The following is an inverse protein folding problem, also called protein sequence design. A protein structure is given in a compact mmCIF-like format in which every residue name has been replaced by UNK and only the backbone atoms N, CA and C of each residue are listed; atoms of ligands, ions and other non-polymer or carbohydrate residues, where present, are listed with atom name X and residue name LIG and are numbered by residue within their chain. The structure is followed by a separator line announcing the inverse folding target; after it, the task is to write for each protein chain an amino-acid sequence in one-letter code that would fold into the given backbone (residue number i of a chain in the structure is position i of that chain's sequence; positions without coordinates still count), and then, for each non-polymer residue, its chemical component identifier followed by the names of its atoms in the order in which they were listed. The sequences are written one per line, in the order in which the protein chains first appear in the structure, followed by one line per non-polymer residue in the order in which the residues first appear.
data_IF_374621505348
#
_entry.id   IF_374621505348
#
_cell.length_a   1.000
_cell.length_b   1.000
_cell.length_c   1.000
_cell.angle_alpha   90.00
_cell.angle_beta   90.00
_cell.angle_gamma   90.00
#
_symmetry.space_group_name_H-M   'P 1'
#
loop_
_entity.id
_entity.type
_entity.pdbx_description
1 polymer ?
#
# COMPACT_ATOMS: atom_id res chain seq x y z
N UNK A 1 9.07 12.00 -7.88
CA UNK A 1 8.60 10.69 -7.09
C UNK A 1 7.33 10.43 -7.75
N UNK A 2 7.20 8.90 -7.74
CA UNK A 2 5.84 8.54 -7.40
C UNK A 2 5.92 7.54 -6.94
N UNK A 3 5.25 7.53 -5.97
CA UNK A 3 4.70 6.28 -4.73
C UNK A 3 3.34 5.52 -5.56
N UNK A 4 3.76 4.19 -5.38
CA UNK A 4 2.80 3.32 -6.06
C UNK A 4 1.90 2.86 -4.94
N UNK A 5 1.01 3.12 -4.89
CA UNK A 5 0.25 2.02 -3.27
C UNK A 5 -0.63 1.05 -3.79
N UNK A 6 -1.02 -0.04 -3.46
CA UNK A 6 -1.33 -1.29 -3.29
C UNK A 6 -2.62 -0.93 -2.49
N UNK A 7 -4.10 -1.62 -2.92
CA UNK A 7 -5.11 -1.54 -2.18
C UNK A 7 -4.92 -2.52 -0.87
N UNK A 8 -5.54 -1.29 0.02
CA UNK A 8 -5.15 -1.53 1.38
C UNK A 8 -6.27 -2.88 1.76
N UNK A 9 -5.69 -3.75 2.23
CA UNK A 9 -6.01 -5.52 2.13
C UNK A 9 -6.22 -6.06 3.49
N UNK A 10 -7.56 -6.60 4.03
CA UNK A 10 -7.85 -7.11 4.95
C UNK A 10 -7.56 -8.80 4.69
N UNK A 11 -7.71 -9.34 3.79
CA UNK A 11 -7.87 -10.37 3.61
C UNK A 11 -6.04 -10.56 2.64
N UNK A 12 -5.29 -11.33 3.50
CA UNK A 12 -3.81 -11.69 2.74
C UNK A 12 -4.15 -12.81 1.71
N UNK A 13 -5.27 -13.61 1.63
CA UNK A 13 -5.16 -13.93 0.75
C UNK A 13 -6.35 -13.88 -0.32
N UNK A 14 -6.62 -13.01 -0.60
CA UNK A 14 -7.20 -12.62 -1.57
C UNK A 14 -6.44 -13.18 -2.85
N UNK A 15 -7.61 -14.31 -4.45
CA UNK A 15 -6.44 -14.13 -4.97
C UNK A 15 -6.12 -12.68 -6.20
N UNK A 16 -7.72 -12.18 -6.40
CA UNK A 16 -8.11 -10.96 -6.93
C UNK A 16 -7.20 -10.02 -6.53
N UNK A 17 -6.95 -9.41 -5.29
CA UNK A 17 -6.23 -8.65 -4.41
C UNK A 17 -4.53 -8.96 -4.68
N UNK A 18 -3.75 -10.16 -4.69
CA UNK A 18 -2.98 -10.86 -5.13
C UNK A 18 -2.30 -10.74 -6.31
N UNK A 19 -3.62 -10.52 -7.21
CA UNK A 19 -3.21 -10.11 -8.91
C UNK A 19 -3.02 -8.75 -9.24
N UNK A 20 -3.94 -8.21 -8.63
CA UNK A 20 -3.75 -6.22 -8.52
C UNK A 20 -2.15 -5.83 -8.08
N UNK A 21 -2.21 -6.66 -6.88
CA UNK A 21 -0.67 -6.00 -6.09
C UNK A 21 0.30 -6.57 -7.31
N UNK A 22 0.59 -7.70 -7.53
CA UNK A 22 1.77 -8.24 -8.86
C UNK A 22 1.54 -7.27 -10.38
N UNK A 23 0.50 -6.76 -10.48
CA UNK A 23 0.18 -5.77 -11.17
C UNK A 23 1.45 -4.53 -10.86
N UNK A 24 0.51 -4.12 -10.16
CA UNK A 24 1.28 -2.60 -9.18
C UNK A 24 3.12 -3.04 -9.41
N UNK A 25 3.26 -4.30 -8.60
CA UNK A 25 4.85 -4.68 -8.21
C UNK A 25 6.02 -4.79 -9.54
N UNK A 26 5.06 -5.53 -10.60
CA UNK A 26 5.61 -5.67 -11.15
C UNK A 26 6.04 -3.79 -12.54
N UNK A 27 5.04 -2.77 -12.24
CA UNK A 27 5.02 -1.79 -12.73
C UNK A 27 6.40 -1.46 -11.98
N UNK A 28 6.15 -0.80 -10.64
CA UNK A 28 7.09 -0.40 -9.72
C UNK A 28 8.29 -0.91 -10.71
N UNK A 29 8.57 -2.24 -10.46
CA UNK A 29 10.07 -3.17 -10.69
C UNK A 29 10.39 -2.38 -12.13
N UNK A 30 9.56 -2.45 -13.17
CA UNK A 30 10.04 -1.92 -14.55
C UNK A 30 10.72 -0.69 -14.65
N UNK A 31 9.66 0.17 -13.43
CA UNK A 31 9.91 1.73 -13.83
C UNK A 31 11.47 2.03 -12.85
N UNK A 32 11.52 1.04 -11.80
CA UNK A 32 12.96 1.34 -11.06
C UNK A 32 14.39 0.74 -11.84
N UNK A 33 14.02 -0.09 -13.05
CA UNK A 33 14.98 -1.09 -13.23
C UNK A 33 15.33 0.14 -14.81
N UNK A 34 14.52 1.03 -15.28
CA UNK A 34 14.96 1.96 -15.63
C UNK A 34 15.85 3.66 -15.32
N UNK A 35 15.81 3.04 -13.72
CA UNK A 35 15.82 4.32 -12.96
C UNK A 35 15.04 5.47 -12.70
N UNK A 36 13.71 5.19 -12.44
CA UNK A 36 12.79 6.19 -12.73
C UNK A 36 13.02 6.15 -10.82
N UNK A 37 12.35 7.32 -10.17
CA UNK A 37 11.93 7.16 -8.60
C UNK A 37 11.15 7.05 -8.36
N UNK A 38 11.16 5.96 -7.95
CA UNK A 38 9.70 5.11 -7.24
C UNK A 38 9.57 4.54 -6.13
N UNK A 39 8.73 4.35 -5.37
CA UNK A 39 8.45 3.87 -4.12
C UNK A 39 6.78 3.25 -4.36
N UNK A 40 7.33 1.76 -3.85
CA UNK A 40 6.09 1.04 -3.88
C UNK A 40 5.79 0.54 -2.73
N UNK A 41 4.37 0.51 -2.30
CA UNK A 41 3.97 0.12 -0.80
C UNK A 41 2.86 -0.47 -0.73
N UNK A 42 2.88 -1.89 -0.31
CA UNK A 42 2.34 -2.98 -0.09
C UNK A 42 1.04 -2.49 0.61
N UNK A 43 -0.04 -3.09 -0.12
CA UNK A 43 -1.40 -2.54 0.00
C UNK A 43 -1.90 -3.60 1.85
N UNK A 44 -0.41 -4.65 1.94
CA UNK A 44 -1.01 -5.23 3.20
C UNK A 44 -0.44 -4.54 4.20
N UNK A 45 0.39 -3.60 4.12
CA UNK A 45 1.42 -2.69 5.03
C UNK A 45 1.03 -1.56 5.80
N UNK A 46 -0.74 -1.40 4.97
CA UNK A 46 -1.36 -0.16 5.31
C UNK A 46 -2.28 -0.15 6.65
N UNK A 47 -2.94 -1.34 7.19
CA UNK A 47 -3.24 -1.30 8.09
C UNK A 47 -2.20 -2.28 9.61
N UNK A 48 -2.18 -1.97 10.72
CA UNK A 48 -1.62 -2.75 11.52
C UNK A 48 -1.78 -4.13 11.42
N UNK A 49 -0.78 -4.79 11.82
CA UNK A 49 -0.75 -6.08 11.31
C UNK A 49 -2.19 -6.66 12.52
N UNK A 50 -2.17 -6.41 14.01
CA UNK A 50 -2.61 -6.70 14.39
C UNK A 50 -4.31 -6.39 14.65
N UNK A 51 -4.64 -5.42 13.91
CA UNK A 51 -5.95 -5.11 13.93
C UNK A 51 -6.64 -4.51 12.35
N UNK A 52 -6.09 -5.47 11.73
CA UNK A 52 -6.70 -5.66 10.41
C UNK A 52 -8.04 -5.48 10.19
N UNK A 53 -8.37 -6.26 11.45
CA UNK A 53 -10.40 -6.62 11.18
C UNK A 53 -10.83 -5.48 11.77
N UNK A 54 -10.13 -4.20 12.32
CA UNK A 54 -10.72 -3.44 13.13
C UNK A 54 -10.90 -1.71 11.95
N UNK A 55 -10.03 -2.30 10.83
CA UNK A 55 -9.54 -0.89 9.85
C UNK A 55 -10.55 -0.74 8.98
N UNK A 56 -11.64 -2.03 8.78
CA UNK A 56 -12.50 -1.41 7.64
C UNK A 56 -14.42 -1.83 8.14
N UNK A 57 -15.23 -0.92 7.33
CA UNK A 57 -15.94 -0.91 7.95
C UNK A 57 -16.99 -2.46 7.50
N UNK A 58 -16.73 -2.49 6.03
CA UNK A 58 -17.45 -3.80 5.18
C UNK A 58 -16.48 -4.68 4.61
N UNK A 59 -15.27 -5.09 5.55
CA UNK A 59 -14.15 -5.88 4.83
C UNK A 59 -13.51 -5.18 3.62
N UNK A 60 -13.67 -3.81 3.45
CA UNK A 60 -13.47 -3.16 2.17
C UNK A 60 -13.08 -1.64 2.27
N UNK A 61 -13.88 -1.22 2.70
CA UNK A 61 -13.70 0.53 2.72
C UNK A 61 -12.64 0.75 4.41
N UNK A 62 -11.44 1.45 4.55
CA UNK A 62 -11.33 1.77 5.54
C UNK A 62 -12.09 2.75 6.54
N UNK A 63 -11.56 2.44 7.85
CA UNK A 63 -12.81 3.05 8.52
C UNK A 63 -11.41 4.48 9.23
N UNK A 64 -11.76 5.30 10.21
CA UNK A 64 -10.73 6.24 10.74
C UNK A 64 -9.74 5.72 11.25
N UNK A 65 -9.65 4.30 11.78
CA UNK A 65 -8.36 3.67 12.31
C UNK A 65 -7.71 3.10 11.19
N UNK A 66 -8.20 2.36 10.32
CA UNK A 66 -7.28 2.15 8.52
C UNK A 66 -7.50 3.26 8.32
N UNK A 67 -7.86 4.68 8.35
CA UNK A 67 -7.30 5.88 7.65
C UNK A 67 -5.90 6.32 8.02
N UNK A 68 -5.90 6.27 9.79
CA UNK A 68 -4.83 6.62 10.07
C UNK A 68 -3.86 6.01 10.18
N UNK A 69 -3.80 4.12 9.53
CA UNK A 69 -2.75 3.91 9.50
C UNK A 69 -2.44 3.87 8.12
N UNK A 70 -2.97 4.06 7.11
CA UNK A 70 -2.76 4.41 5.79
C UNK A 70 -1.72 5.83 6.00
N UNK A 71 -2.88 7.28 6.44
CA UNK A 71 -1.96 8.29 6.55
C UNK A 71 -0.72 8.21 7.35
N UNK A 72 -0.11 6.98 8.34
CA UNK A 72 1.15 7.12 8.97
C UNK A 72 1.87 6.27 7.94
N UNK A 73 1.69 5.36 7.42
CA UNK A 73 2.83 4.70 6.26
C UNK A 73 2.55 5.29 5.10
N UNK A 74 1.99 6.04 4.53
CA UNK A 74 1.81 7.14 3.11
C UNK A 74 2.76 8.15 3.70
N UNK A 75 2.73 8.76 4.68
CA UNK A 75 3.36 9.76 5.15
C UNK A 75 4.94 9.49 4.87
N UNK A 76 4.97 8.98 5.47
CA UNK A 76 6.76 7.86 5.68
C UNK A 76 6.97 8.00 4.20
N UNK A 77 6.25 7.47 3.87
CA UNK A 77 6.71 7.20 2.19
C UNK A 77 7.15 8.60 1.53
N UNK A 78 6.18 9.37 1.58
CA UNK A 78 6.12 10.98 1.49
C UNK A 78 7.22 11.11 1.44
N UNK A 79 8.08 11.21 3.44
CA UNK A 79 8.96 12.13 3.87
C UNK A 79 10.27 11.90 3.04
N UNK A 80 10.42 10.06 2.56
CA UNK A 80 11.51 9.81 1.87
C UNK A 80 11.34 10.22 0.23
N UNK A 81 10.37 10.16 0.00
CA UNK A 81 10.04 10.37 -1.57
C UNK A 81 10.73 12.46 -2.04
N UNK A 82 10.21 12.81 -0.93
CA UNK A 82 10.94 13.98 -0.92
C UNK A 82 12.43 14.04 -0.59
N UNK A 83 13.03 13.50 -0.33
CA UNK A 83 14.74 13.10 -0.18
C UNK A 83 15.57 12.49 -1.33
N UNK A 84 14.51 12.09 -2.08
CA UNK A 84 15.18 10.88 -3.69
C UNK A 84 15.60 12.20 -4.42
#
# INVERSE_FOLDING_TARGET
PVIMVGKPDFWLCNESNMERRDVIYRTYNNARLRGEKVIFIDGHSLFPANMREECTVDNCHPNDLGMVGMADVIGKAVEFALSM
#
